data_IF_935984377461
#
_entry.id   IF_935984377461
#
_cell.length_a   1.000
_cell.length_b   1.000
_cell.length_c   1.000
_cell.angle_alpha   90.00
_cell.angle_beta   90.00
_cell.angle_gamma   90.00
#
_symmetry.space_group_name_H-M   'P 1'
#
loop_
_entity.id
_entity.type
_entity.pdbx_description
1 polymer ?
#
# COMPACT_ATOMS: atom_id res chain seq x y z
N UNK A 1 8.81 -8.09 -1.45
CA UNK A 1 8.44 -6.72 -0.78
C UNK A 1 7.47 -6.71 0.60
N UNK A 2 8.63 -6.59 1.79
CA UNK A 2 7.61 -6.58 3.10
C UNK A 2 5.95 -5.98 2.83
N UNK A 3 5.62 -4.77 2.98
CA UNK A 3 4.73 -4.25 2.49
C UNK A 3 3.54 -5.16 1.68
N UNK A 4 4.01 -5.80 0.58
CA UNK A 4 2.97 -6.33 -0.49
C UNK A 4 2.75 -7.64 0.47
N UNK A 5 3.83 -8.25 1.11
CA UNK A 5 3.31 -9.71 1.94
C UNK A 5 2.44 -9.24 3.35
N UNK A 6 2.63 -8.15 3.85
CA UNK A 6 1.98 -7.61 4.83
C UNK A 6 0.69 -7.59 4.75
N UNK A 7 0.34 -6.56 3.24
CA UNK A 7 -0.98 -6.19 3.49
C UNK A 7 -1.53 -7.20 2.99
N UNK A 8 -0.98 -8.61 2.03
CA UNK A 8 -1.86 -9.82 1.16
C UNK A 8 -2.17 -10.45 2.58
N UNK A 9 -1.19 -10.71 3.72
CA UNK A 9 -2.14 -11.67 4.88
C UNK A 9 -3.14 -11.17 5.57
N UNK A 10 -3.03 -9.34 5.52
CA UNK A 10 -4.40 -8.85 5.81
C UNK A 10 -5.17 -8.94 5.17
N UNK A 11 -5.20 -9.61 4.35
CA UNK A 11 -6.65 -9.44 3.30
C UNK A 11 -7.16 -11.17 3.24
N UNK A 12 -5.98 -11.88 3.77
CA UNK A 12 -6.34 -13.50 3.66
C UNK A 12 -6.70 -13.64 5.34
N UNK A 13 -6.25 -12.38 6.41
CA UNK A 13 -6.97 -13.26 7.44
C UNK A 13 -8.32 -12.36 8.06
N UNK A 14 -7.84 -11.19 7.46
CA UNK A 14 -9.50 -10.51 7.52
C UNK A 14 -10.67 -10.41 6.85
N UNK A 15 -10.47 -11.43 5.48
CA UNK A 15 -10.99 -10.89 4.65
C UNK A 15 -11.13 -9.71 3.93
N UNK A 16 -12.09 -9.34 2.86
CA UNK A 16 -11.55 -8.85 1.71
C UNK A 16 -12.37 -7.10 2.00
N UNK A 17 -13.52 -7.00 2.91
CA UNK A 17 -14.22 -5.84 3.76
C UNK A 17 -13.31 -5.41 4.87
N UNK A 18 -12.90 -6.18 5.77
CA UNK A 18 -11.96 -5.74 7.12
C UNK A 18 -10.30 -5.40 6.52
N UNK A 19 -9.98 -6.74 5.33
CA UNK A 19 -8.76 -6.77 5.35
C UNK A 19 -8.22 -5.72 4.69
N UNK A 20 -9.38 -4.58 3.80
CA UNK A 20 -8.91 -3.64 2.97
C UNK A 20 -8.88 -2.29 3.76
N UNK A 21 -9.65 -2.40 4.74
CA UNK A 21 -10.05 -1.15 5.77
C UNK A 21 -8.77 -0.89 6.62
N UNK A 22 -8.30 -2.39 7.26
CA UNK A 22 -7.00 -2.03 8.25
C UNK A 22 -5.74 -2.42 7.28
N UNK A 23 -5.50 -1.97 5.58
CA UNK A 23 -4.70 -2.27 5.17
C UNK A 23 -4.75 -0.77 5.16
N UNK A 24 -5.36 0.29 4.77
CA UNK A 24 -5.81 1.60 4.44
C UNK A 24 -4.60 2.42 6.04
N UNK A 25 -4.94 1.67 6.91
CA UNK A 25 -3.88 1.97 8.19
C UNK A 25 -2.90 1.87 8.36
N UNK A 26 -2.25 1.11 8.12
CA UNK A 26 -0.88 0.09 8.11
C UNK A 26 -0.01 0.72 6.72
N UNK A 27 -0.61 1.19 5.46
CA UNK A 27 0.10 1.65 4.49
C UNK A 27 0.00 3.40 4.81
N UNK A 28 -0.82 3.42 5.45
CA UNK A 28 -0.80 5.24 5.95
C UNK A 28 0.56 5.30 6.67
N UNK A 29 0.75 4.28 8.04
CA UNK A 29 1.66 4.20 8.62
C UNK A 29 3.02 4.03 7.62
N UNK A 30 3.28 3.33 7.11
CA UNK A 30 4.22 3.01 5.89
C UNK A 30 4.60 4.23 5.24
N UNK A 31 3.65 4.71 4.48
CA UNK A 31 3.68 6.18 3.77
C UNK A 31 4.49 7.20 4.81
N UNK A 32 4.17 7.63 6.26
CA UNK A 32 4.65 8.15 7.19
C UNK A 32 4.85 9.60 6.50
N UNK A 33 6.23 9.93 6.62
CA UNK A 33 6.88 11.29 6.15
C UNK A 33 7.61 11.43 5.09
N UNK A 34 7.13 10.34 3.94
CA UNK A 34 7.28 10.70 2.66
C UNK A 34 7.24 12.07 1.96
N UNK A 35 7.97 12.46 1.84
CA UNK A 35 7.20 14.41 0.80
C UNK A 35 5.65 13.83 -0.12
N UNK A 36 5.44 13.01 -0.75
CA UNK A 36 4.34 12.66 -1.11
C UNK A 36 3.13 11.84 -0.67
N UNK A 37 3.34 11.66 0.91
CA UNK A 37 2.40 10.85 1.36
C UNK A 37 1.22 11.10 1.78
N UNK A 38 0.58 12.19 1.77
CA UNK A 38 -0.83 12.82 2.09
C UNK A 38 -1.30 12.45 0.27
N UNK A 39 -0.91 12.48 -0.64
CA UNK A 39 -1.19 12.05 -2.79
C UNK A 39 -1.61 10.73 -1.85
N UNK A 40 -0.51 10.15 -2.06
CA UNK A 40 -0.54 8.45 -2.03
C UNK A 40 -1.36 8.27 -1.45
N UNK A 41 -1.82 8.16 -0.13
CA UNK A 41 -2.92 8.14 0.85
C UNK A 41 -4.37 8.22 0.62
N UNK A 42 -4.64 9.61 -0.22
CA UNK A 42 -6.00 9.91 -0.91
C UNK A 42 -6.03 8.99 -1.77
N UNK A 43 -5.21 8.68 -2.55
CA UNK A 43 -5.14 7.65 -3.90
C UNK A 43 -5.37 6.23 -3.46
N UNK A 44 -4.59 5.66 -2.37
CA UNK A 44 -4.85 4.70 -1.75
C UNK A 44 -6.24 4.01 -1.02
N UNK A 45 -6.97 4.80 -0.22
CA UNK A 45 -7.67 5.41 0.78
C UNK A 45 -8.89 5.15 -0.70
N UNK A 46 -8.72 5.37 -1.67
CA UNK A 46 -10.12 5.45 -2.45
C UNK A 46 -10.12 3.43 -3.29
N UNK A 47 -9.45 3.00 -2.98
CA UNK A 47 -9.06 1.72 -3.20
C UNK A 47 -10.32 0.64 -2.63
N UNK A 48 -11.15 0.18 -2.90
CA UNK A 48 -12.25 -0.67 -2.42
C UNK A 48 -11.80 -2.28 -2.73
N UNK A 49 -11.21 -2.90 -3.76
CA UNK A 49 -10.92 -3.71 -3.08
C UNK A 49 -9.63 -4.02 -3.21
N UNK A 50 -9.56 -5.70 -2.65
CA UNK A 50 -8.13 -6.00 -2.54
C UNK A 50 -6.75 -5.85 -3.48
N UNK A 51 -7.07 -6.38 -4.54
CA UNK A 51 -6.48 -6.58 -5.44
C UNK A 51 -5.88 -5.40 -6.01
N UNK A 52 -6.93 -4.29 -6.52
CA UNK A 52 -6.62 -3.15 -6.41
C UNK A 52 -5.43 -2.40 -5.50
N UNK A 53 -5.10 -2.81 -4.14
CA UNK A 53 -4.57 -2.34 -2.75
C UNK A 53 -3.14 -2.87 -3.01
N UNK A 54 -3.13 -4.48 -3.90
CA UNK A 54 -1.84 -4.86 -4.16
C UNK A 54 -1.27 -4.13 -5.25
N UNK A 55 -2.24 -3.96 -6.44
CA UNK A 55 -1.31 -3.67 -7.70
C UNK A 55 -1.01 -1.82 -7.22
N UNK A 56 -1.29 -1.67 -6.26
CA UNK A 56 -1.14 -0.06 -5.90
C UNK A 56 0.46 -0.30 -5.15
N UNK A 57 0.12 -1.30 -3.78
CA UNK A 57 2.03 -1.44 -3.29
C UNK A 57 2.94 -1.71 -4.50
N UNK A 58 2.31 -2.66 -5.48
CA UNK A 58 3.88 -2.98 -6.63
C UNK A 58 4.21 -2.11 -6.88
N UNK A 59 3.35 -1.26 -7.64
CA UNK A 59 3.35 0.06 -8.55
C UNK A 59 4.75 0.87 -8.05
N UNK A 60 3.72 1.21 -6.31
CA UNK A 60 5.10 2.24 -5.33
C UNK A 60 6.20 1.42 -4.98
N UNK A 61 6.08 0.27 -4.85
CA UNK A 61 7.27 -0.97 -5.04
C UNK A 61 8.36 -0.29 -5.73
N UNK A 62 7.94 -0.43 -7.20
CA UNK A 62 9.00 -0.25 -8.21
C UNK A 62 9.01 1.47 -8.36
N UNK A 63 7.95 2.29 -8.26
CA UNK A 63 8.38 3.66 -7.84
C UNK A 63 10.19 3.67 -7.22
N UNK A 64 10.03 3.09 -6.05
CA UNK A 64 10.83 3.56 -5.08
C UNK A 64 12.32 2.35 -5.42
N UNK A 65 11.81 1.50 -6.09
CA UNK A 65 13.42 1.14 -6.68
C UNK A 65 14.10 1.46 -7.96
N UNK A 66 13.20 2.40 -9.20
CA UNK A 66 13.88 3.03 -9.30
C UNK A 66 14.44 4.86 -9.12
N UNK A 67 14.06 4.64 -8.13
CA UNK A 67 14.57 6.39 -7.41
C UNK A 67 16.06 5.88 -6.88
N UNK A 68 16.38 4.58 -6.18
CA UNK A 68 17.35 3.84 -5.54
C UNK A 68 18.00 3.61 -7.03
N UNK A 69 17.78 3.32 -8.04
CA UNK A 69 18.64 2.82 -9.25
C UNK A 69 19.64 4.25 -9.71
N UNK A 70 18.73 5.51 -9.59
CA UNK A 70 18.80 6.92 -10.48
C UNK A 70 19.80 7.58 -9.41
N UNK A 71 19.87 7.12 -8.15
CA UNK A 71 20.50 7.81 -7.19
C UNK A 71 21.71 8.03 -7.37
#
# INVERSE_FOLDING_TARGET
DLLLRHTTQLHQFYGDFMGVRIARKHVSWYLGARADALEQRRLFNRLAHPQEQLHFIHQLSEIEFDKELAA
#
